data_IF_236437775457
#
_entry.id   IF_236437775457
#
_cell.length_a   1.000
_cell.length_b   1.000
_cell.length_c   1.000
_cell.angle_alpha   90.00
_cell.angle_beta   90.00
_cell.angle_gamma   90.00
#
_symmetry.space_group_name_H-M   'P 1'
#
loop_
_entity.id
_entity.type
_entity.pdbx_description
1 polymer ?
#
# COMPACT_ATOMS: atom_id res chain seq x y z
N UNK A 1 24.77 7.25 -38.65
CA UNK A 1 23.95 7.07 -37.93
C UNK A 1 23.23 5.51 -37.60
N UNK A 2 23.64 5.06 -36.21
CA UNK A 2 23.02 4.10 -35.75
C UNK A 2 21.89 4.48 -34.89
N UNK A 3 20.36 3.98 -35.59
CA UNK A 3 19.45 4.34 -34.85
C UNK A 3 19.56 3.01 -33.59
N UNK A 4 20.03 2.81 -32.48
CA UNK A 4 19.75 1.98 -31.50
C UNK A 4 18.03 2.09 -31.25
N UNK A 5 17.21 1.14 -31.73
CA UNK A 5 16.11 0.94 -31.33
C UNK A 5 15.85 -0.17 -30.24
N UNK A 6 15.59 0.44 -29.04
CA UNK A 6 15.71 -0.46 -27.87
C UNK A 6 14.10 -0.88 -27.97
N UNK A 7 13.79 -2.32 -28.04
CA UNK A 7 12.82 -3.10 -27.90
C UNK A 7 12.87 -3.10 -26.28
N UNK A 8 11.59 -2.30 -26.08
CA UNK A 8 10.80 -1.86 -25.15
C UNK A 8 10.17 -4.04 -24.60
N UNK A 9 10.61 -4.17 -24.13
CA UNK A 9 9.57 -5.62 -23.72
C UNK A 9 8.69 -5.82 -22.92
N UNK A 10 7.60 -5.69 -22.99
CA UNK A 10 6.19 -4.87 -22.15
C UNK A 10 5.86 -6.56 -21.65
N UNK A 11 6.28 -6.92 -20.34
CA UNK A 11 6.28 -7.89 -19.42
C UNK A 11 4.47 -7.56 -19.34
N UNK A 12 3.81 -8.62 -19.45
CA UNK A 12 2.59 -8.16 -19.16
C UNK A 12 2.62 -8.52 -17.44
N UNK A 13 2.01 -7.12 -16.70
CA UNK A 13 1.54 -6.77 -15.39
C UNK A 13 1.19 -7.78 -14.66
N UNK A 14 2.09 -8.48 -13.59
CA UNK A 14 1.96 -9.20 -12.57
C UNK A 14 0.54 -9.13 -11.72
N UNK A 15 -0.17 -9.40 -11.18
CA UNK A 15 -1.37 -8.94 -9.94
C UNK A 15 -1.07 -9.78 -9.07
N UNK A 16 -0.86 -8.35 -7.63
CA UNK A 16 -0.50 -9.40 -6.64
C UNK A 16 -1.77 -9.08 -5.90
N UNK A 17 -2.31 -10.41 -4.51
CA UNK A 17 -3.38 -9.91 -4.04
C UNK A 17 -2.82 -10.59 -2.61
N UNK A 18 -3.14 -9.69 -1.29
CA UNK A 18 -2.71 -9.55 -0.58
C UNK A 18 -4.39 -8.90 0.92
N UNK A 19 -3.90 -9.83 1.75
CA UNK A 19 -4.80 -9.28 3.06
C UNK A 19 -3.83 -8.43 3.39
N UNK A 20 -4.73 -6.99 4.38
CA UNK A 20 -3.72 -6.56 5.23
C UNK A 20 -4.56 -6.85 6.62
N UNK A 21 -3.61 -6.23 7.51
CA UNK A 21 -4.23 -6.58 9.18
C UNK A 21 -2.95 -5.69 9.61
N UNK A 22 -3.99 -4.78 10.96
CA UNK A 22 -2.81 -3.51 11.56
C UNK A 22 -3.33 -2.55 12.08
N UNK A 23 -3.30 -2.03 12.27
CA UNK A 23 -3.80 -0.43 13.18
C UNK A 23 -3.45 1.32 12.48
N UNK A 24 -4.47 1.69 12.36
CA UNK A 24 -4.32 3.03 12.79
C UNK A 24 -2.99 3.92 14.20
N UNK A 25 -2.19 4.11 13.54
CA UNK A 25 -1.47 4.75 14.48
C UNK A 25 -0.87 6.20 14.41
N UNK A 26 -1.65 6.97 13.79
CA UNK A 26 -1.74 8.48 14.31
C UNK A 26 -2.82 8.75 13.06
N UNK A 27 -3.82 10.06 13.87
CA UNK A 27 -4.55 10.93 13.51
C UNK A 27 -4.75 12.06 13.52
N UNK A 28 -4.33 13.15 12.49
CA UNK A 28 -4.13 14.16 12.48
C UNK A 28 -5.12 14.74 11.42
N UNK A 29 -5.79 16.47 11.43
CA UNK A 29 -6.62 16.84 10.86
C UNK A 29 -6.84 16.92 9.28
N UNK A 30 -5.50 16.73 8.67
CA UNK A 30 -5.61 16.67 7.21
C UNK A 30 -4.96 15.22 7.38
N UNK A 31 -4.02 14.55 7.77
CA UNK A 31 -3.57 12.91 7.67
C UNK A 31 -3.86 11.83 8.75
N UNK A 32 -3.66 10.31 8.44
CA UNK A 32 -3.93 9.47 8.84
C UNK A 32 -2.55 8.41 8.44
N UNK A 33 -1.97 8.14 9.41
CA UNK A 33 -0.90 7.02 9.07
C UNK A 33 -1.37 5.63 9.96
N UNK A 34 -0.96 4.98 9.19
CA UNK A 34 -1.57 3.28 9.43
C UNK A 34 -0.50 2.22 9.36
N UNK A 35 -0.64 1.12 9.96
CA UNK A 35 0.98 0.17 10.03
C UNK A 35 0.40 -1.23 10.02
N UNK A 36 0.38 -1.38 8.66
CA UNK A 36 -0.31 -2.77 8.20
C UNK A 36 0.31 -4.15 7.46
N UNK A 37 0.11 -5.30 8.12
CA UNK A 37 1.02 -6.33 7.99
C UNK A 37 0.35 -6.75 6.54
N UNK A 38 0.72 -7.17 5.42
CA UNK A 38 0.41 -8.12 4.41
C UNK A 38 1.04 -9.41 4.52
N UNK A 39 -0.47 -9.90 3.85
CA UNK A 39 -0.24 -11.79 3.94
C UNK A 39 -0.71 -11.95 2.80
N UNK A 40 -0.07 -13.00 1.85
CA UNK A 40 -1.11 -13.42 0.79
C UNK A 40 0.49 -13.37 -0.46
N UNK A 41 0.46 -13.14 -1.45
CA UNK A 41 1.67 -13.11 -2.21
C UNK A 41 2.68 -12.48 -2.62
N UNK A 42 2.80 -11.37 -1.75
CA UNK A 42 3.91 -10.28 -1.32
C UNK A 42 3.43 -9.70 0.77
N UNK A 43 4.11 -11.02 1.06
CA UNK A 43 3.84 -10.69 2.91
C UNK A 43 4.85 -9.90 2.81
N UNK A 44 4.50 -8.66 4.00
CA UNK A 44 5.48 -7.61 4.34
C UNK A 44 4.72 -6.69 5.10
N UNK A 45 5.19 -5.66 5.48
CA UNK A 45 5.34 -4.69 5.81
C UNK A 45 4.54 -3.34 5.49
N UNK A 46 3.08 -2.69 5.55
CA UNK A 46 3.22 -1.68 4.99
C UNK A 46 3.01 -0.18 6.20
N UNK A 47 3.35 0.92 5.48
CA UNK A 47 3.03 2.23 5.81
C UNK A 47 2.52 2.70 5.18
N UNK A 48 1.44 3.27 5.42
CA UNK A 48 0.49 3.94 4.72
C UNK A 48 0.46 5.63 5.24
N UNK A 49 0.22 6.27 4.76
CA UNK A 49 0.19 8.15 4.47
C UNK A 49 -0.87 8.72 3.91
N UNK A 50 -1.86 8.76 4.43
CA UNK A 50 -2.83 9.39 3.93
C UNK A 50 -3.15 10.91 4.01
N UNK A 51 -3.40 11.65 2.91
CA UNK A 51 -3.51 13.06 3.05
C UNK A 51 -4.87 13.41 2.80
N UNK A 52 -5.64 14.44 3.46
CA UNK A 52 -7.28 13.89 2.98
C UNK A 52 -7.89 15.29 3.41
N UNK A 53 -8.83 15.87 2.60
CA UNK A 53 -9.32 17.00 2.83
C UNK A 53 -11.29 16.67 2.85
N UNK A 54 -11.46 16.77 4.24
CA UNK A 54 -12.59 15.85 4.18
C UNK A 54 -12.46 14.26 4.94
N UNK A 55 -13.49 13.53 4.14
CA UNK A 55 -13.59 12.46 4.00
C UNK A 55 -12.70 12.10 2.31
N UNK A 56 -12.21 12.75 1.71
CA UNK A 56 -11.60 12.43 0.43
C UNK A 56 -10.08 12.18 0.78
N UNK A 57 -9.89 11.13 -0.23
CA UNK A 57 -8.24 11.20 -0.33
C UNK A 57 -7.79 12.02 -1.13
N UNK A 58 -6.50 12.99 -0.72
CA UNK A 58 -6.34 14.09 -1.61
C UNK A 58 -4.84 13.87 -2.24
N UNK A 59 -3.93 13.09 -1.35
CA UNK A 59 -2.72 12.94 -1.55
C UNK A 59 -2.15 11.73 -0.39
N UNK A 60 -0.64 11.50 -0.54
CA UNK A 60 -0.21 10.67 0.34
C UNK A 60 0.95 9.71 -0.22
N UNK A 61 1.66 9.06 0.68
CA UNK A 61 3.27 8.18 0.32
C UNK A 61 2.27 6.51 1.01
N UNK A 62 2.94 5.40 -0.03
CA UNK A 62 3.02 4.39 0.38
C UNK A 62 4.20 3.10 0.80
N UNK A 63 4.18 2.27 1.15
CA UNK A 63 5.89 1.27 1.16
C UNK A 63 5.19 0.09 1.59
N UNK A 64 5.81 -0.67 0.55
CA UNK A 64 6.20 -2.02 1.36
C UNK A 64 7.37 -2.80 1.62
N UNK A 65 7.61 -2.67 2.63
CA UNK A 65 8.73 -3.87 3.10
C UNK A 65 8.23 -5.13 2.56
N UNK A 66 9.23 -5.72 1.49
CA UNK A 66 8.33 -7.71 1.27
C UNK A 66 9.37 -8.25 1.80
N UNK A 67 8.52 -8.96 2.55
CA UNK A 67 9.62 -9.85 3.74
C UNK A 67 9.08 -11.50 2.66
N UNK A 68 10.59 -12.40 3.68
CA UNK A 68 10.18 -14.21 2.86
C UNK A 68 8.74 -14.17 3.87
N UNK A 69 8.41 -15.55 3.20
CA UNK A 69 7.40 -16.45 3.12
C UNK A 69 7.70 -16.94 5.18
N UNK A 70 7.03 -16.94 5.85
CA UNK A 70 7.18 -17.08 7.20
C UNK A 70 8.29 -16.08 7.86
N UNK A 71 8.46 -15.47 7.60
CA UNK A 71 9.18 -14.13 8.21
C UNK A 71 9.05 -13.97 9.78
N UNK A 72 10.31 -13.68 10.60
CA UNK A 72 10.17 -13.67 11.99
C UNK A 72 11.24 -12.36 12.42
N UNK A 73 11.00 -12.45 13.79
CA UNK A 73 11.63 -10.82 13.79
C UNK A 73 13.24 -10.39 13.83
N UNK A 74 13.93 -11.46 13.55
CA UNK A 74 15.59 -11.60 12.60
C UNK A 74 15.36 -11.70 10.78
N UNK A 75 14.00 -11.74 9.95
CA UNK A 75 14.06 -11.73 8.88
C UNK A 75 14.34 -10.44 8.51
N UNK A 76 14.98 -10.46 7.19
CA UNK A 76 15.81 -9.26 6.93
C UNK A 76 14.29 -9.13 5.30
N UNK A 77 14.03 -7.77 4.98
CA UNK A 77 13.12 -7.55 3.98
C UNK A 77 14.03 -8.14 2.54
N UNK A 78 13.31 -8.62 1.70
CA UNK A 78 13.79 -9.16 0.42
C UNK A 78 13.71 -7.78 -0.55
N UNK A 79 12.89 -6.68 -0.52
CA UNK A 79 13.14 -5.67 -1.11
C UNK A 79 11.69 -4.74 -0.87
N UNK A 80 12.19 -3.82 -1.52
CA UNK A 80 11.08 -2.34 -1.30
C UNK A 80 10.31 -2.40 -2.43
N UNK A 81 8.95 -1.88 -2.21
CA UNK A 81 7.70 -1.37 -2.95
C UNK A 81 7.43 0.25 -2.30
N UNK A 82 7.82 1.92 -3.49
CA UNK A 82 7.05 2.91 -3.01
C UNK A 82 5.94 3.31 -3.90
N UNK A 83 5.45 3.94 -3.14
CA UNK A 83 4.36 5.08 -4.40
C UNK A 83 3.84 5.74 -3.88
N UNK A 84 3.07 6.56 -4.51
CA UNK A 84 2.18 7.81 -3.80
C UNK A 84 0.64 7.80 -4.50
N UNK A 85 -0.06 8.14 -3.24
CA UNK A 85 -1.51 7.77 -3.11
C UNK A 85 -2.15 8.74 -3.96
N UNK A 86 -3.13 8.83 -4.35
CA UNK A 86 -3.88 10.14 -5.35
C UNK A 86 -5.74 9.69 -5.48
N UNK A 87 -6.58 9.36 -4.63
CA UNK A 87 -7.35 8.99 -4.65
C UNK A 87 -8.13 7.87 -3.53
N UNK A 88 -9.15 7.93 -3.40
CA UNK A 88 -10.10 7.11 -2.61
C UNK A 88 -10.61 7.79 -1.74
N UNK A 89 -11.75 7.39 -0.80
CA UNK A 89 -12.68 7.76 0.11
C UNK A 89 -12.52 7.31 1.30
N UNK A 90 -12.80 8.26 2.31
CA UNK A 90 -12.73 7.69 4.21
C UNK A 90 -13.82 8.27 4.36
N UNK A 91 -14.24 6.80 5.39
CA UNK A 91 -14.97 7.04 7.19
C UNK A 91 -14.74 7.50 8.26
N UNK A 92 -14.88 7.77 8.80
CA UNK A 92 -14.29 7.86 10.22
C UNK A 92 -15.16 8.89 11.04
N UNK A 93 -14.86 7.97 12.45
CA UNK A 93 -15.69 8.82 13.83
C UNK A 93 -15.29 10.11 13.81
N UNK A 94 -16.42 10.42 14.78
CA UNK A 94 -16.18 12.23 15.65
C UNK A 94 -15.04 12.02 15.65
N UNK A 95 -14.33 11.33 16.55
CA UNK A 95 -12.74 11.36 17.62
C UNK A 95 -12.07 11.48 16.04
N UNK A 96 -12.43 11.50 14.72
CA UNK A 96 -11.32 11.36 13.56
C UNK A 96 -10.98 10.30 13.48
N UNK A 97 -10.99 8.95 13.79
CA UNK A 97 -10.56 7.47 13.98
C UNK A 97 -10.82 7.01 12.39
N UNK A 98 -10.33 6.24 11.66
CA UNK A 98 -10.57 5.61 10.77
C UNK A 98 -11.53 4.66 10.79
N UNK A 99 -12.75 4.70 10.35
CA UNK A 99 -13.51 3.59 10.36
C UNK A 99 -13.51 2.86 8.73
N UNK A 100 -13.06 3.62 7.93
CA UNK A 100 -12.98 2.42 6.21
C UNK A 100 -12.31 3.48 5.27
N UNK A 101 -11.51 3.22 4.69
CA UNK A 101 -10.61 3.79 3.25
C UNK A 101 -11.10 2.48 2.19
N UNK A 102 -11.53 3.27 1.54
CA UNK A 102 -12.09 2.71 -0.15
C UNK A 102 -11.47 3.24 -0.99
N UNK A 103 -11.52 2.29 -2.07
CA UNK A 103 -10.63 2.65 -3.65
C UNK A 103 -9.62 3.72 -3.20
N UNK A 104 -8.79 2.98 -2.53
CA UNK A 104 -7.62 3.91 -2.47
C UNK A 104 -6.47 3.82 -3.39
N UNK A 105 -6.30 5.01 -3.99
CA UNK A 105 -5.32 4.77 -5.30
C UNK A 105 -3.93 4.60 -4.90
N UNK A 106 -3.06 3.61 -5.59
CA UNK A 106 -1.20 3.66 -5.49
C UNK A 106 -0.79 3.55 -6.89
N UNK A 107 -0.33 4.77 -7.41
CA UNK A 107 0.81 4.68 -8.61
C UNK A 107 2.22 4.06 -7.41
N UNK A 108 2.74 3.03 -7.80
CA UNK A 108 3.89 2.31 -7.73
C UNK A 108 4.71 3.61 -8.65
N UNK A 109 6.18 3.25 -7.76
CA UNK A 109 6.93 4.18 -8.35
C UNK A 109 8.33 3.59 -8.48
N UNK A 110 8.73 3.10 -7.44
CA UNK A 110 9.77 2.22 -8.04
C UNK A 110 9.78 0.69 -7.17
N UNK A 111 10.50 -0.07 -7.56
CA UNK A 111 11.12 -1.39 -5.91
C UNK A 111 12.60 -1.17 -5.78
N UNK A 112 13.29 -1.44 -5.12
CA UNK A 112 14.10 -2.10 -4.14
C UNK A 112 14.62 -3.80 -4.17
N UNK A 113 16.05 -4.26 -3.93
CA UNK A 113 16.45 -5.52 -3.74
C UNK A 113 15.49 -6.57 -5.15
N UNK A 114 14.94 -7.52 -4.69
CA UNK A 114 14.26 -8.25 -5.85
C UNK A 114 13.40 -7.39 -6.38
N UNK A 115 12.69 -6.30 -6.35
CA UNK A 115 12.11 -5.63 -6.85
C UNK A 115 12.48 -4.13 -7.94
N UNK A 116 13.70 -4.28 -8.07
CA UNK A 116 14.38 -3.61 -8.78
C UNK A 116 13.77 -3.26 -9.86
N UNK A 117 13.28 -3.96 -10.77
CA UNK A 117 13.21 -3.78 -12.21
C UNK A 117 11.45 -3.29 -12.47
N UNK A 118 11.13 -2.95 -11.05
CA UNK A 118 9.61 -2.38 -10.90
C UNK A 118 9.59 -0.45 -10.76
N UNK A 119 9.34 -0.51 -12.13
CA UNK A 119 9.78 1.48 -12.32
C UNK A 119 8.38 1.81 -12.95
N UNK A 120 6.97 1.39 -12.59
CA UNK A 120 5.78 1.65 -12.73
C UNK A 120 4.94 0.43 -11.84
N UNK A 121 3.55 0.97 -11.19
CA UNK A 121 2.53 -0.20 -11.37
C UNK A 121 1.60 0.93 -10.78
N UNK A 122 0.22 -0.33 -10.50
CA UNK A 122 -0.43 1.03 -9.78
C UNK A 122 -0.88 -0.86 -8.57
N UNK A 123 -1.86 0.03 -6.98
CA UNK A 123 -2.00 -0.79 -6.80
C UNK A 123 -3.94 -0.26 -5.79
N UNK A 124 -4.39 -1.14 -5.26
CA UNK A 124 -5.65 -0.95 -4.56
C UNK A 124 -5.64 -0.92 -3.44
N UNK A 125 -6.37 -0.42 -2.76
CA UNK A 125 -6.34 -0.75 -1.45
C UNK A 125 -7.81 -0.61 -1.00
N UNK A 126 -8.31 -1.31 0.44
CA UNK A 126 -9.13 -1.38 1.08
C UNK A 126 -9.18 -1.57 2.08
N UNK A 127 -9.37 -0.94 3.01
CA UNK A 127 -9.56 -0.89 4.81
C UNK A 127 -10.91 -1.03 5.18
N UNK A 128 -11.06 -1.86 6.81
CA UNK A 128 -12.24 -1.82 7.29
C UNK A 128 -11.52 -1.93 8.83
N UNK A 129 -12.76 -1.00 9.43
CA UNK A 129 -12.21 -1.39 11.07
C UNK A 129 -12.93 -2.66 11.33
N UNK A 130 -12.31 -3.04 11.87
CA UNK A 130 -12.75 -4.74 12.42
C UNK A 130 -14.30 -4.14 13.84
N UNK A 131 -15.53 -5.07 13.03
CA UNK A 131 -16.67 -4.97 13.72
C UNK A 131 -16.56 -5.08 15.48
N UNK A 132 -15.82 -6.62 15.78
CA UNK A 132 -15.51 -6.39 17.10
C UNK A 132 -14.54 -6.07 18.11
N UNK A 133 -13.86 -5.28 16.80
CA UNK A 133 -12.58 -4.25 17.89
C UNK A 133 -12.06 -3.06 17.16
N UNK A 134 -12.85 -1.91 16.98
CA UNK A 134 -12.30 -0.92 16.43
C UNK A 134 -10.90 -0.06 16.34
N UNK A 135 -10.65 -0.36 16.91
CA UNK A 135 -9.05 -0.22 16.83
C UNK A 135 -7.74 -1.14 15.86
N UNK A 136 -8.90 -2.41 15.69
CA UNK A 136 -7.78 -3.30 14.74
C UNK A 136 -8.42 -2.99 13.00
N UNK A 137 -7.53 -2.69 12.10
CA UNK A 137 -7.79 -2.90 10.89
C UNK A 137 -7.57 -3.80 9.77
N UNK A 138 -8.46 -4.01 9.04
CA UNK A 138 -8.75 -5.23 8.28
C UNK A 138 -8.86 -4.93 6.80
N UNK A 139 -8.29 -5.31 5.60
CA UNK A 139 -8.22 -4.83 4.68
C UNK A 139 -7.95 -5.78 3.46
N UNK A 140 -7.75 -5.23 2.09
CA UNK A 140 -7.36 -5.70 0.91
C UNK A 140 -6.69 -5.10 0.34
N UNK A 141 -5.60 -5.51 -0.60
CA UNK A 141 -4.18 -4.50 -1.06
C UNK A 141 -3.98 -5.48 -2.54
N UNK A 142 -4.61 -5.02 -4.02
CA UNK A 142 -4.33 -5.64 -4.98
C UNK A 142 -3.13 -5.01 -5.42
N UNK A 143 -1.47 -5.19 -5.68
CA UNK A 143 -1.26 -4.58 -7.20
C UNK A 143 -0.83 -5.06 -8.49
N UNK A 144 -0.48 -4.35 -9.21
CA UNK A 144 -0.02 -4.69 -10.78
C UNK A 144 1.22 -3.99 -10.98
N UNK A 145 1.97 -4.55 -11.45
CA UNK A 145 3.22 -4.18 -11.88
C UNK A 145 4.13 -5.23 -12.71
#
# INVERSE_FOLDING_TARGET
MLVSLALAVVLPAATYNNTLNGSQTASEAESITLNLTASGDLPGMNKITLQRDGQNVTGGSWRLAVLPQNADAASNARGELVGTISGGTLTLTAEGALVSASSVQVAIQSGTGEYAAVTSGTATLNISADAENASQLNGSLVLNF
#
